data_IF_452857812452
#
_entry.id   IF_452857812452
#
_cell.length_a   1.000
_cell.length_b   1.000
_cell.length_c   1.000
_cell.angle_alpha   90.00
_cell.angle_beta   90.00
_cell.angle_gamma   90.00
#
_symmetry.space_group_name_H-M   'P 1'
#
loop_
_entity.id
_entity.type
_entity.pdbx_description
1 polymer ?
#
# COMPACT_ATOMS: atom_id res chain seq x y z
N UNK A 1 -5.84 -18.17 26.61
CA UNK A 1 -6.72 -18.10 25.86
C UNK A 1 -7.17 -19.04 24.84
N UNK A 2 -8.04 -19.51 24.46
CA UNK A 2 -8.15 -20.54 22.78
C UNK A 2 -7.64 -19.54 21.82
N UNK A 3 -6.49 -19.96 21.63
CA UNK A 3 -5.92 -19.18 19.92
C UNK A 3 -7.11 -19.22 18.97
N UNK A 4 -8.06 -18.83 19.14
CA UNK A 4 -9.13 -18.94 17.89
C UNK A 4 -8.50 -18.77 16.73
N UNK A 5 -7.94 -20.10 15.66
CA UNK A 5 -7.55 -19.38 14.04
C UNK A 5 -8.70 -18.79 13.72
N UNK A 6 -8.46 -18.00 12.54
CA UNK A 6 -9.24 -16.73 12.03
C UNK A 6 -9.56 -17.91 10.71
N UNK A 7 -10.61 -18.01 10.43
CA UNK A 7 -11.27 -18.74 9.02
C UNK A 7 -10.75 -18.21 7.96
N UNK A 8 -10.93 -18.59 6.80
CA UNK A 8 -10.58 -18.18 5.30
C UNK A 8 -11.27 -16.81 5.16
N UNK A 9 -12.83 -17.09 5.23
CA UNK A 9 -13.59 -16.03 4.73
C UNK A 9 -12.85 -14.51 5.58
N UNK A 10 -12.89 -14.45 6.43
CA UNK A 10 -12.18 -13.94 7.57
C UNK A 10 -10.82 -13.06 6.92
N UNK A 11 -9.83 -14.01 6.47
CA UNK A 11 -8.42 -13.81 5.66
C UNK A 11 -8.55 -12.90 4.27
N UNK A 12 -9.39 -13.33 3.57
CA UNK A 12 -9.92 -13.20 2.32
C UNK A 12 -10.23 -11.89 2.45
N UNK A 13 -11.53 -11.74 3.26
CA UNK A 13 -12.63 -10.12 3.63
C UNK A 13 -11.10 -9.29 3.82
N UNK A 14 -10.63 -9.54 4.87
CA UNK A 14 -9.25 -8.40 5.59
C UNK A 14 -8.10 -8.23 4.39
N UNK A 15 -8.05 -8.93 3.15
CA UNK A 15 -6.91 -8.82 2.27
C UNK A 15 -7.65 -7.78 0.67
N UNK A 16 -9.19 -8.18 1.31
CA UNK A 16 -9.80 -7.48 -0.12
C UNK A 16 -9.72 -6.22 0.81
N UNK A 17 -9.49 -5.95 1.80
CA UNK A 17 -9.44 -3.90 2.29
C UNK A 17 -8.23 -3.07 1.56
N UNK A 18 -6.80 -3.90 1.56
CA UNK A 18 -5.98 -3.69 1.10
C UNK A 18 -6.16 -3.71 -0.45
N UNK A 19 -6.82 -4.54 -1.29
CA UNK A 19 -7.57 -4.23 -2.62
C UNK A 19 -8.00 -3.09 -2.86
N UNK A 20 -9.14 -2.98 -2.02
CA UNK A 20 -9.79 -1.60 -2.08
C UNK A 20 -9.46 -0.42 -1.55
N UNK A 21 -8.16 -0.22 -1.08
CA UNK A 21 -7.20 1.00 -0.87
C UNK A 21 -6.31 1.24 -2.14
N UNK A 22 -5.45 0.18 -2.35
CA UNK A 22 -4.87 0.20 -4.07
C UNK A 22 -5.77 0.73 -4.72
N UNK A 23 -6.90 0.16 -5.25
CA UNK A 23 -7.44 0.45 -6.53
C UNK A 23 -7.75 2.57 -6.39
N UNK A 24 -7.38 3.24 -5.55
CA UNK A 24 -7.34 4.49 -5.48
C UNK A 24 -6.20 4.89 -5.06
N UNK A 25 -5.37 4.35 -4.21
CA UNK A 25 -3.76 4.75 -4.11
C UNK A 25 -3.16 4.81 -5.48
N UNK A 26 -3.54 3.54 -5.96
CA UNK A 26 -2.24 3.33 -7.00
C UNK A 26 -2.80 4.50 -8.33
N UNK A 27 -4.09 4.36 -8.55
CA UNK A 27 -4.44 5.63 -9.85
C UNK A 27 -3.76 6.80 -8.83
N UNK A 28 -3.37 7.22 -7.44
CA UNK A 28 -3.11 8.53 -7.36
C UNK A 28 -1.60 8.51 -7.71
N UNK A 29 -0.71 7.48 -7.06
CA UNK A 29 1.00 7.19 -7.18
C UNK A 29 1.03 7.31 -8.19
N UNK A 30 0.71 6.81 -9.49
CA UNK A 30 0.55 6.62 -10.78
C UNK A 30 0.17 7.66 -11.89
N UNK A 31 -0.87 8.17 -11.61
CA UNK A 31 -1.18 9.04 -12.54
C UNK A 31 -1.74 10.65 -12.40
N UNK A 32 -1.78 10.63 -11.23
CA UNK A 32 -2.51 12.11 -10.84
C UNK A 32 -1.42 13.34 -10.87
N UNK A 33 -0.09 13.01 -10.83
CA UNK A 33 1.00 13.96 -11.13
C UNK A 33 0.32 14.38 -13.03
N UNK A 34 0.39 13.28 -14.02
CA UNK A 34 0.38 13.19 -15.53
C UNK A 34 -1.04 13.65 -15.14
N UNK A 35 -2.24 13.73 -14.41
CA UNK A 35 -3.61 14.21 -14.74
C UNK A 35 -3.49 15.43 -14.03
N UNK A 36 -2.64 15.80 -13.74
CA UNK A 36 -2.80 17.55 -13.32
C UNK A 36 -1.95 18.30 -14.20
N UNK A 37 -0.92 18.17 -14.47
CA UNK A 37 -0.01 18.55 -15.74
C UNK A 37 -0.68 18.82 -16.97
N UNK A 38 -0.96 17.50 -17.45
CA UNK A 38 -1.40 16.95 -19.11
C UNK A 38 -2.77 17.32 -19.44
N UNK A 39 -3.58 16.82 -18.59
CA UNK A 39 -4.88 16.64 -18.35
C UNK A 39 -6.14 17.94 -18.10
N UNK A 40 -5.35 18.43 -16.41
CA UNK A 40 -5.90 19.18 -15.75
C UNK A 40 -5.64 20.75 -15.78
N UNK A 41 -4.53 20.99 -16.39
CA UNK A 41 -3.39 22.47 -17.39
C UNK A 41 -3.24 23.12 -15.50
N UNK A 42 -2.46 22.35 -14.85
CA UNK A 42 -1.67 22.99 -14.01
C UNK A 42 -0.45 22.57 -13.40
N UNK A 43 0.42 23.66 -13.15
CA UNK A 43 1.75 23.74 -13.61
C UNK A 43 2.32 22.43 -12.31
N UNK A 44 3.40 22.21 -13.25
CA UNK A 44 4.59 21.22 -12.77
C UNK A 44 4.63 21.27 -11.31
N UNK A 45 5.61 22.65 -11.01
CA UNK A 45 5.82 23.37 -9.57
C UNK A 45 4.51 23.10 -9.05
N UNK A 46 3.10 23.82 -9.33
CA UNK A 46 2.40 23.75 -8.57
C UNK A 46 1.72 22.10 -7.78
N UNK A 47 1.45 21.40 -8.80
CA UNK A 47 1.65 19.92 -8.73
C UNK A 47 2.09 19.19 -7.51
N UNK A 48 3.64 19.47 -7.89
CA UNK A 48 4.49 18.99 -6.79
C UNK A 48 4.37 19.81 -5.66
N UNK A 49 4.14 21.28 -5.80
CA UNK A 49 3.80 21.66 -4.09
C UNK A 49 2.81 20.91 -3.45
N UNK A 50 1.57 21.20 -4.09
CA UNK A 50 0.57 20.21 -3.36
C UNK A 50 0.83 18.97 -2.77
N UNK A 51 1.74 18.13 -3.77
CA UNK A 51 1.84 16.75 -2.72
C UNK A 51 3.07 16.63 -1.56
N UNK A 52 3.89 17.63 -2.00
CA UNK A 52 4.58 18.27 -0.60
C UNK A 52 3.72 18.62 0.60
N UNK A 53 3.34 19.34 0.49
CA UNK A 53 1.95 19.69 0.99
C UNK A 53 1.21 18.88 1.96
N UNK A 54 1.17 17.68 1.14
CA UNK A 54 0.15 16.75 1.48
C UNK A 54 1.07 15.40 2.63
N UNK A 55 2.40 15.30 1.96
CA UNK A 55 3.12 14.40 2.80
C UNK A 55 3.53 15.04 4.27
N UNK A 56 3.35 16.54 3.85
CA UNK A 56 3.89 17.26 5.17
C UNK A 56 2.64 17.45 6.32
N UNK A 57 1.38 17.19 5.60
CA UNK A 57 -0.04 16.96 6.39
C UNK A 57 -0.10 15.59 6.95
N UNK A 58 0.16 14.83 6.09
CA UNK A 58 0.30 13.08 6.73
C UNK A 58 1.15 13.00 7.78
N UNK A 59 2.54 13.60 7.96
CA UNK A 59 3.23 13.73 9.39
C UNK A 59 2.85 13.91 10.82
N UNK A 60 1.22 14.90 10.41
CA UNK A 60 0.83 15.39 11.53
C UNK A 60 -0.66 14.72 11.14
N UNK A 61 -0.84 14.24 10.34
CA UNK A 61 -2.71 13.73 10.45
C UNK A 61 -2.31 12.51 10.91
N UNK A 62 -1.54 11.32 10.57
CA UNK A 62 -1.30 10.46 11.07
C UNK A 62 -1.25 10.02 12.56
N UNK A 63 -0.27 10.45 13.14
CA UNK A 63 -0.87 10.51 14.86
C UNK A 63 -2.00 10.69 15.45
N UNK A 64 -2.31 11.96 14.34
CA UNK A 64 -3.22 12.47 15.07
C UNK A 64 -4.77 11.78 15.48
N UNK A 65 -4.19 11.01 13.61
CA UNK A 65 -5.45 9.63 13.34
C UNK A 65 -5.51 8.71 14.31
N UNK A 66 -4.10 8.51 14.89
CA UNK A 66 -4.11 6.88 15.59
C UNK A 66 -4.27 7.26 16.71
N UNK A 67 -4.20 8.93 17.63
CA UNK A 67 -4.94 9.03 18.67
C UNK A 67 -6.69 8.72 19.29
N UNK A 68 -6.97 9.22 17.46
CA UNK A 68 -8.64 9.13 17.60
C UNK A 68 -8.79 7.83 17.23
N UNK A 69 -8.09 6.78 16.66
CA UNK A 69 -8.70 5.22 16.74
C UNK A 69 -8.72 4.97 17.94
N UNK A 70 -7.41 5.10 18.71
CA UNK A 70 -7.21 4.38 20.04
C UNK A 70 -8.40 4.46 21.00
N UNK A 71 -9.06 5.88 21.18
CA UNK A 71 -9.71 6.27 21.89
C UNK A 71 -11.55 5.79 21.67
N UNK A 72 -11.04 5.96 20.07
CA UNK A 72 -12.80 4.94 19.72
C UNK A 72 -13.21 3.79 20.29
N UNK A 73 -14.72 3.62 20.61
CA UNK A 73 -15.48 2.62 21.27
C UNK A 73 -16.44 2.80 20.63
N UNK A 74 -17.10 1.94 20.00
CA UNK A 74 -18.18 1.75 19.56
C UNK A 74 -18.51 0.41 19.19
N UNK A 75 -20.15 0.04 19.27
CA UNK A 75 -20.89 -1.38 19.18
C UNK A 75 -20.71 -1.84 18.21
N UNK A 76 -19.01 -1.69 17.06
CA UNK A 76 -18.83 -2.72 16.03
C UNK A 76 -17.29 -2.91 16.34
N UNK A 77 -16.79 -2.19 17.57
CA UNK A 77 -15.45 -2.08 18.08
C UNK A 77 -14.58 -1.09 17.95
N UNK A 78 -13.15 -1.05 17.54
CA UNK A 78 -12.28 -0.10 17.93
C UNK A 78 -12.26 0.67 16.18
N UNK A 79 -11.50 -0.32 15.47
CA UNK A 79 -10.97 0.16 14.13
C UNK A 79 -12.17 -0.34 12.99
N UNK A 80 -12.85 -1.33 13.23
CA UNK A 80 -14.38 -1.64 11.83
C UNK A 80 -14.81 -0.21 11.43
N UNK A 81 -15.30 0.34 12.65
CA UNK A 81 -16.24 1.85 12.22
C UNK A 81 -15.77 2.46 10.88
N UNK A 82 -14.00 2.67 11.22
CA UNK A 82 -13.34 3.67 10.40
C UNK A 82 -13.52 3.22 8.46
N UNK A 83 -13.56 1.96 8.68
CA UNK A 83 -13.70 1.22 7.30
C UNK A 83 -15.45 1.11 6.99
N UNK A 84 -16.04 1.22 7.99
CA UNK A 84 -17.57 1.67 7.15
C UNK A 84 -17.65 3.31 6.85
N UNK A 85 -17.81 3.63 8.03
CA UNK A 85 -17.77 5.23 7.77
C UNK A 85 -16.82 6.11 6.65
N UNK A 86 -15.63 6.00 6.36
CA UNK A 86 -14.65 6.40 5.37
C UNK A 86 -14.78 5.77 3.96
N UNK A 87 -15.09 4.58 3.81
CA UNK A 87 -15.59 3.94 2.67
C UNK A 87 -15.92 5.12 1.51
N UNK A 88 -17.14 5.52 2.16
CA UNK A 88 -17.58 6.55 1.17
C UNK A 88 -17.15 8.02 0.92
N UNK A 89 -16.63 8.38 1.81
CA UNK A 89 -15.68 9.81 1.63
C UNK A 89 -14.73 9.48 1.20
N UNK A 90 -14.31 8.23 0.71
CA UNK A 90 -12.42 8.34 0.60
C UNK A 90 -12.73 7.43 -1.05
N UNK A 91 -14.02 6.96 -1.57
CA UNK A 91 -14.80 7.25 -2.72
C UNK A 91 -14.99 8.03 -3.43
N UNK A 92 -15.60 9.02 -3.10
CA UNK A 92 -15.87 9.91 -3.28
C UNK A 92 -15.04 11.21 -3.84
N UNK A 93 -14.11 11.51 -2.70
CA UNK A 93 -12.99 12.08 -2.63
C UNK A 93 -12.10 11.61 -4.26
N UNK A 94 -11.98 10.76 -4.35
CA UNK A 94 -10.91 9.64 -4.99
C UNK A 94 -11.53 9.82 -6.45
N UNK A 95 -13.04 10.48 -6.68
CA UNK A 95 -13.52 10.85 -7.95
C UNK A 95 -12.77 12.26 -8.22
N UNK A 96 -13.58 12.91 -7.05
CA UNK A 96 -13.41 14.60 -7.03
C UNK A 96 -11.94 15.05 -7.80
N UNK A 97 -10.89 14.26 -6.78
CA UNK A 97 -9.59 14.67 -7.42
C UNK A 97 -9.15 14.22 -8.48
N UNK A 98 -9.96 13.41 -9.54
CA UNK A 98 -10.00 13.14 -10.79
C UNK A 98 -10.78 13.67 -11.50
N UNK A 99 -11.55 15.22 -11.33
CA UNK A 99 -12.46 15.81 -12.30
C UNK A 99 -11.71 17.00 -11.95
N UNK A 100 -11.96 17.48 -13.98
CA UNK A 100 -11.65 18.88 -14.30
C UNK A 100 -12.78 20.42 -14.19
N UNK A 101 -12.89 20.71 -13.15
CA UNK A 101 -14.24 21.35 -13.12
C UNK A 101 -13.77 22.83 -13.74
N UNK A 102 -14.22 23.55 -14.42
CA UNK A 102 -14.04 24.79 -15.42
C UNK A 102 -13.87 26.08 -14.03
N UNK A 103 -12.47 26.04 -13.65
CA UNK A 103 -12.12 27.45 -12.66
C UNK A 103 -11.00 28.07 -13.67
N UNK A 104 -11.18 29.33 -13.43
CA UNK A 104 -9.95 30.17 -13.72
C UNK A 104 -8.21 29.48 -13.03
N UNK A 105 -7.28 29.98 -13.43
CA UNK A 105 -5.85 29.05 -13.12
C UNK A 105 -5.89 29.21 -11.72
N UNK A 106 -5.96 30.26 -10.80
CA UNK A 106 -5.88 30.02 -9.60
C UNK A 106 -7.01 29.38 -8.78
N UNK A 107 -8.41 28.85 -9.31
CA UNK A 107 -9.34 27.66 -9.08
C UNK A 107 -8.91 26.63 -8.98
N UNK A 108 -8.49 26.27 -10.18
CA UNK A 108 -7.66 24.33 -10.33
C UNK A 108 -6.98 24.94 -9.68
N UNK A 109 -5.94 25.25 -9.04
CA UNK A 109 -4.99 24.98 -7.90
C UNK A 109 -5.62 24.93 -6.65
N UNK A 110 -6.07 25.35 -6.16
CA UNK A 110 -6.78 25.63 -5.34
C UNK A 110 -8.08 24.49 -4.89
N UNK A 111 -9.11 23.91 -6.44
CA UNK A 111 -9.50 23.24 -6.33
C UNK A 111 -8.66 21.40 -6.65
N UNK A 112 -7.62 21.18 -6.67
CA UNK A 112 -6.92 20.28 -7.07
C UNK A 112 -6.12 20.20 -5.34
N UNK A 113 -5.31 21.08 -4.79
CA UNK A 113 -5.50 21.02 -3.41
C UNK A 113 -6.07 20.46 -2.51
N UNK A 114 -7.38 21.23 -2.57
CA UNK A 114 -8.48 20.34 -1.53
C UNK A 114 -9.02 19.67 -1.73
N UNK A 115 -8.85 19.29 -3.09
CA UNK A 115 -9.44 17.66 -2.86
C UNK A 115 -8.29 16.65 -2.89
N UNK A 116 -7.47 16.87 -2.97
CA UNK A 116 -6.27 16.04 -2.97
C UNK A 116 -6.05 16.05 -1.15
N UNK A 117 -5.51 16.74 -0.40
CA UNK A 117 -5.63 17.17 1.41
C UNK A 117 -6.64 16.28 1.50
N UNK A 118 -7.96 16.68 1.18
CA UNK A 118 -9.10 15.60 2.18
C UNK A 118 -9.01 14.18 1.52
N UNK A 119 -8.54 13.77 0.18
CA UNK A 119 -8.34 12.47 0.28
C UNK A 119 -7.24 12.19 0.89
N UNK A 120 -6.19 12.64 1.22
CA UNK A 120 -4.68 12.37 1.81
C UNK A 120 -5.69 12.12 3.43
N UNK A 121 -6.55 12.73 3.88
CA UNK A 121 -7.15 13.02 5.56
C UNK A 121 -7.79 11.95 5.56
N UNK A 122 -8.78 11.42 4.08
CA UNK A 122 -9.54 10.02 4.28
C UNK A 122 -8.94 9.01 4.66
N UNK A 123 -8.07 9.17 3.40
CA UNK A 123 -7.08 7.82 3.17
C UNK A 123 -6.65 7.09 4.61
N UNK A 124 -5.84 8.27 5.56
CA UNK A 124 -5.29 7.82 6.89
C UNK A 124 -6.47 7.78 7.71
N UNK A 125 -7.31 8.29 7.25
CA UNK A 125 -8.53 7.64 8.74
C UNK A 125 -9.04 6.36 8.36
N UNK A 126 -8.96 5.80 7.18
CA UNK A 126 -9.40 4.51 6.53
C UNK A 126 -8.10 3.63 6.86
N UNK A 127 -7.20 4.00 6.51
CA UNK A 127 -6.17 2.83 6.47
C UNK A 127 -5.44 2.22 7.73
N UNK A 128 -5.18 3.76 8.19
CA UNK A 128 -4.52 3.15 9.61
C UNK A 128 -5.17 2.41 10.74
N UNK A 129 -6.33 2.83 11.08
CA UNK A 129 -7.23 1.71 11.48
C UNK A 129 -7.48 0.27 11.12
N UNK A 130 -7.16 0.49 9.29
CA UNK A 130 -7.49 -1.08 8.95
C UNK A 130 -6.31 -1.62 9.20
N UNK A 131 -5.10 -1.11 9.24
CA UNK A 131 -4.18 -2.03 9.52
C UNK A 131 -3.89 -2.45 10.82
N UNK A 132 -4.34 -1.41 12.06
CA UNK A 132 -4.45 -1.88 13.25
C UNK A 132 -5.44 -2.82 13.10
N UNK A 133 -6.60 -3.30 12.75
CA UNK A 133 -7.06 -4.25 12.99
C UNK A 133 -6.70 -5.67 12.91
N UNK A 134 -5.78 -5.69 12.15
CA UNK A 134 -5.20 -7.45 12.22
C UNK A 134 -4.40 -7.71 13.43
N UNK A 135 -3.70 -6.56 14.61
CA UNK A 135 -3.35 -6.36 15.29
C UNK A 135 -4.54 -7.33 16.39
N UNK A 136 -6.17 -6.45 16.03
CA UNK A 136 -6.89 -6.85 17.54
C UNK A 136 -7.74 -8.27 16.89
N UNK A 137 -7.51 -8.99 15.98
CA UNK A 137 -8.42 -9.91 15.31
C UNK A 137 -7.78 -10.94 15.86
N UNK A 138 -6.36 -11.29 16.07
CA UNK A 138 -5.94 -12.35 16.78
C UNK A 138 -4.65 -11.88 17.23
N UNK A 139 -4.84 -12.70 18.81
CA UNK A 139 -3.35 -12.46 19.82
C UNK A 139 -2.31 -13.49 19.74
N UNK A 140 -2.57 -14.38 18.21
CA UNK A 140 -1.75 -15.45 17.93
C UNK A 140 -0.80 -14.66 16.63
N UNK A 141 0.82 -14.36 16.48
CA UNK A 141 1.31 -13.67 16.12
C UNK A 141 1.89 -14.70 14.66
N UNK A 142 1.54 -15.78 15.05
CA UNK A 142 1.99 -16.57 13.24
C UNK A 142 0.62 -17.00 12.62
N UNK A 143 -0.34 -16.52 13.39
CA UNK A 143 -1.85 -16.44 12.54
C UNK A 143 -2.12 -14.88 12.14
N UNK A 144 -0.98 -13.99 13.01
CA UNK A 144 -1.03 -12.41 12.52
C UNK A 144 0.23 -12.59 11.01
N UNK A 145 0.87 -13.29 11.22
CA UNK A 145 1.60 -13.48 9.84
C UNK A 145 1.22 -14.45 8.74
N UNK A 146 0.26 -14.99 8.72
CA UNK A 146 -0.61 -15.56 8.03
C UNK A 146 -1.71 -14.30 7.79
N UNK A 147 -2.48 -14.25 8.38
CA UNK A 147 -3.21 -12.79 8.03
C UNK A 147 -2.59 -11.40 7.10
N UNK A 148 -1.33 -11.37 7.14
CA UNK A 148 -0.57 -10.29 6.57
C UNK A 148 -0.29 -11.19 5.26
N UNK A 149 0.29 -12.22 5.07
CA UNK A 149 0.46 -12.54 4.01
C UNK A 149 -0.74 -12.92 2.72
N UNK A 150 -2.29 -12.95 3.44
CA UNK A 150 -3.38 -12.79 2.37
C UNK A 150 -3.37 -11.21 2.03
N UNK A 151 -2.90 -10.20 2.97
CA UNK A 151 -3.34 -8.39 3.01
C UNK A 151 -2.26 -8.66 1.72
N UNK A 152 -1.14 -8.84 1.38
CA UNK A 152 -0.10 -8.44 0.79
C UNK A 152 -0.24 -9.15 -0.57
N UNK A 153 -0.94 -10.40 -0.49
CA UNK A 153 -1.11 -10.87 -1.72
C UNK A 153 -2.28 -10.01 -2.44
N UNK A 154 -3.57 -9.41 -1.69
CA UNK A 154 -4.25 -9.00 -2.11
C UNK A 154 -4.10 -7.28 -2.47
N UNK A 155 -3.39 -6.68 -1.54
CA UNK A 155 -2.44 -5.77 -2.43
C UNK A 155 -1.87 -5.59 -3.35
N UNK A 156 -1.11 -6.57 -3.51
CA UNK A 156 0.05 -6.66 -4.90
C UNK A 156 -0.96 -6.94 -6.23
N UNK A 157 -1.95 -7.77 -5.55
CA UNK A 157 -2.83 -8.35 -7.33
C UNK A 157 -3.61 -6.64 -7.67
N UNK A 158 -4.27 -6.31 -6.68
CA UNK A 158 -4.59 -4.58 -6.53
C UNK A 158 -3.81 -3.90 -7.41
N UNK A 159 -2.59 -3.30 -7.02
CA UNK A 159 -1.85 -2.80 -7.29
C UNK A 159 -1.56 -3.33 -9.14
N UNK A 160 -1.42 -5.05 -9.46
CA UNK A 160 -1.71 -5.41 -11.21
C UNK A 160 -2.85 -5.08 -11.58
N UNK A 161 -3.79 -4.93 -11.10
CA UNK A 161 -5.03 -4.56 -11.81
C UNK A 161 -5.29 -3.39 -12.15
N UNK A 162 -4.34 -2.55 -11.19
CA UNK A 162 -4.45 -0.66 -11.62
C UNK A 162 -3.70 -0.46 -12.71
N UNK A 163 -2.47 -1.03 -12.52
CA UNK A 163 -0.95 -0.76 -12.66
C UNK A 163 -1.12 -1.34 -14.56
N UNK A 164 -1.84 -2.17 -14.49
CA UNK A 164 -2.38 -3.13 -15.93
C UNK A 164 -3.71 -2.46 -17.30
N UNK A 165 -4.20 -2.25 -16.12
CA UNK A 165 -5.58 -1.85 -16.75
C UNK A 165 -6.12 -0.29 -16.43
N UNK A 166 -5.70 0.99 -15.93
CA UNK A 166 -6.03 2.10 -15.94
C UNK A 166 -6.10 2.91 -16.96
N UNK A 167 -4.68 2.84 -17.45
CA UNK A 167 -4.59 3.88 -19.05
C UNK A 167 -5.24 2.99 -20.11
N UNK A 168 -5.20 1.71 -20.14
CA UNK A 168 -6.66 1.20 -21.12
C UNK A 168 -7.91 1.56 -20.98
N UNK A 169 -8.38 1.40 -19.54
CA UNK A 169 -9.94 1.80 -19.45
C UNK A 169 -9.53 3.66 -19.31
N UNK A 170 -9.38 4.33 -19.41
CA UNK A 170 -9.20 5.70 -19.13
C UNK A 170 -9.13 6.14 -21.05
N UNK A 171 -7.97 5.24 -21.80
CA UNK A 171 -8.99 5.88 -23.16
C UNK A 171 -10.02 5.07 -23.80
N UNK A 172 -10.27 3.58 -23.36
CA UNK A 172 -11.09 2.98 -23.83
C UNK A 172 -12.93 4.15 -23.20
N UNK A 173 -12.72 4.17 -22.05
CA UNK A 173 -13.99 5.44 -21.61
C UNK A 173 -14.16 6.50 -21.55
N UNK A 174 -12.77 7.03 -22.40
CA UNK A 174 -12.56 8.47 -22.30
C UNK A 174 -13.17 9.01 -24.05
N UNK A 175 -13.08 7.92 -24.98
CA UNK A 175 -13.22 7.71 -26.26
C UNK A 175 -13.09 9.56 -27.38
N UNK A 176 -11.12 9.51 -26.42
CA UNK A 176 -10.48 10.62 -26.88
C UNK A 176 -10.19 11.88 -26.24
N UNK A 177 -11.78 11.81 -25.22
CA UNK A 177 -11.54 12.87 -24.07
C UNK A 177 -10.73 12.22 -22.76
N UNK A 178 -9.39 13.03 -22.57
CA UNK A 178 -8.42 12.07 -21.45
C UNK A 178 -9.07 12.39 -20.38
N UNK A 179 -9.65 13.75 -19.80
CA UNK A 179 -10.39 13.93 -18.40
C UNK A 179 -11.27 13.16 -18.13
N UNK A 180 -12.38 12.91 -18.83
CA UNK A 180 -13.31 11.82 -18.71
C UNK A 180 -12.94 10.35 -18.92
N UNK A 181 -11.93 10.05 -19.74
CA UNK A 181 -11.11 9.06 -19.36
C UNK A 181 -10.98 8.26 -18.25
N UNK A 182 -9.88 8.92 -17.55
CA UNK A 182 -9.29 9.42 -16.07
C UNK A 182 -10.51 9.39 -14.97
N UNK A 183 -11.46 10.12 -15.54
CA UNK A 183 -12.83 10.33 -14.18
C UNK A 183 -13.37 9.04 -14.34
N UNK A 184 -14.35 8.16 -15.36
CA UNK A 184 -14.45 6.85 -15.69
C UNK A 184 -13.95 5.83 -14.66
N UNK A 185 -12.96 5.95 -15.31
CA UNK A 185 -12.18 4.68 -14.77
C UNK A 185 -12.27 4.91 -12.89
N UNK A 186 -11.61 6.18 -12.63
CA UNK A 186 -11.89 6.89 -11.27
C UNK A 186 -12.93 5.70 -10.57
N UNK A 187 -14.47 6.52 -11.56
CA UNK A 187 -15.48 6.02 -10.97
C UNK A 187 -15.55 4.55 -10.44
N UNK A 188 -15.60 3.64 -11.37
CA UNK A 188 -15.34 2.19 -11.88
C UNK A 188 -14.56 1.72 -10.23
N UNK A 189 -13.34 2.03 -10.43
CA UNK A 189 -12.12 2.00 -8.81
C UNK A 189 -13.12 2.00 -8.18
N UNK A 190 -13.78 3.35 -7.55
CA UNK A 190 -14.05 3.96 -6.43
C UNK A 190 -14.94 2.74 -5.95
N UNK A 191 -16.54 2.97 -6.45
CA UNK A 191 -17.01 1.91 -6.90
C UNK A 191 -16.84 0.63 -6.13
N UNK A 192 -15.97 -0.61 -6.87
CA UNK A 192 -15.26 -1.29 -6.55
C UNK A 192 -14.51 -1.35 -5.22
N UNK A 193 -13.33 -0.36 -5.14
CA UNK A 193 -13.16 -0.26 -3.60
C UNK A 193 -13.87 -0.18 -2.61
N UNK A 194 -15.32 0.64 -2.28
CA UNK A 194 -16.36 0.65 -1.57
C UNK A 194 -16.97 -0.34 -1.41
N UNK A 195 -17.27 -1.67 -2.55
CA UNK A 195 -17.80 -2.68 -2.18
C UNK A 195 -16.92 -3.78 -1.44
N UNK A 196 -15.90 -3.29 -1.87
CA UNK A 196 -14.60 -3.99 -1.38
C UNK A 196 -14.29 -3.84 0.36
N UNK A 197 -14.37 -2.62 0.50
CA UNK A 197 -14.47 -2.02 1.66
C UNK A 197 -16.05 -2.71 2.68
N UNK A 198 -17.00 -2.41 2.36
CA UNK A 198 -18.05 -3.03 2.85
C UNK A 198 -17.80 -4.54 3.10
N UNK A 199 -17.68 -5.66 2.27
CA UNK A 199 -17.41 -6.53 2.69
C UNK A 199 -15.85 -6.94 3.59
N UNK A 200 -14.61 -6.00 3.61
CA UNK A 200 -14.47 -5.89 4.78
C UNK A 200 -14.62 -6.13 6.06
N UNK A 201 -15.60 -4.87 5.78
CA UNK A 201 -16.35 -4.83 7.44
C UNK A 201 -17.61 -5.68 8.04
N UNK A 202 -17.67 -6.28 6.65
CA UNK A 202 -18.61 -7.36 7.50
C UNK A 202 -18.34 -8.61 7.44
N UNK A 203 -16.94 -8.65 7.00
CA UNK A 203 -16.46 -10.33 7.33
C UNK A 203 -15.19 -10.49 8.37
N UNK A 204 -14.72 -9.14 8.70
CA UNK A 204 -13.95 -9.09 9.83
C UNK A 204 -14.44 -8.53 11.24
N UNK A 205 -13.50 -9.13 12.37
CA UNK A 205 -14.23 -8.90 13.94
C UNK A 205 -13.32 -9.08 14.70
N UNK A 206 -13.33 -7.80 15.33
CA UNK A 206 -12.42 -7.62 16.35
C UNK A 206 -12.81 -8.60 17.91
N UNK A 207 -11.41 -9.40 18.26
CA UNK A 207 -11.61 -10.21 19.34
C UNK A 207 -10.59 -10.11 20.67
N UNK A 208 -9.43 -8.74 20.19
CA UNK A 208 -8.12 -8.80 21.23
C UNK A 208 -8.82 -7.63 21.90
N UNK A 209 -9.50 -7.79 23.14
CA UNK A 209 -9.86 -6.14 23.73
C UNK A 209 -8.25 -5.97 24.05
N UNK A 210 -8.15 -3.89 23.73
CA UNK A 210 -7.45 -3.45 24.41
C UNK A 210 -6.74 -3.24 26.21
N UNK A 211 -5.93 -3.19 26.31
CA UNK A 211 -5.84 -3.24 27.81
C UNK A 211 -6.29 -2.01 28.59
N UNK A 212 -7.14 -2.05 29.49
CA UNK A 212 -8.51 -1.56 30.32
C UNK A 212 -7.95 0.01 30.79
N UNK A 213 -6.16 0.50 30.71
CA UNK A 213 -5.34 1.27 31.26
C UNK A 213 -4.34 1.83 30.58
N UNK A 214 -4.73 2.70 29.50
CA UNK A 214 -3.72 3.44 28.65
C UNK A 214 -4.11 5.23 28.70
N UNK A 215 -3.74 5.60 29.53
CA UNK A 215 -3.48 6.91 29.79
C UNK A 215 -2.49 7.27 28.79
N UNK A 216 -3.21 7.81 27.82
CA UNK A 216 -2.32 8.26 26.85
C UNK A 216 -1.47 9.78 27.49
N UNK A 217 -0.04 9.17 27.66
CA UNK A 217 0.67 10.52 27.68
C UNK A 217 1.35 10.24 26.76
N UNK A 218 1.59 10.91 25.99
CA UNK A 218 1.84 10.69 24.27
C UNK A 218 3.75 11.16 24.83
N UNK A 219 4.03 12.21 25.52
CA UNK A 219 5.61 12.36 26.04
C UNK A 219 6.17 10.96 26.80
N UNK A 220 5.72 10.46 27.49
CA UNK A 220 6.21 9.46 28.19
C UNK A 220 5.71 8.43 27.22
N UNK A 221 5.25 7.96 26.53
CA UNK A 221 5.26 6.46 25.14
C UNK A 221 5.99 7.08 24.53
N UNK A 222 6.16 8.33 23.50
CA UNK A 222 7.31 8.91 22.98
C UNK A 222 9.01 8.51 23.49
N UNK A 223 9.06 8.60 24.84
CA UNK A 223 10.27 8.35 25.99
C UNK A 223 10.24 6.77 26.35
N UNK A 224 9.14 6.22 26.12
CA UNK A 224 9.68 4.81 26.22
C UNK A 224 9.67 4.16 24.98
N UNK A 225 9.17 4.27 23.63
CA UNK A 225 9.08 4.11 22.78
C UNK A 225 10.86 4.21 22.26
N UNK A 226 11.55 5.35 22.64
CA UNK A 226 12.85 5.35 22.11
C UNK A 226 13.55 4.81 23.24
N UNK A 227 13.44 4.66 24.42
CA UNK A 227 14.32 3.15 25.08
C UNK A 227 14.22 1.54 25.21
N UNK A 228 13.21 1.71 23.78
CA UNK A 228 12.70 0.13 23.50
C UNK A 228 13.71 -0.08 22.69
N UNK A 229 15.06 -0.73 22.57
CA UNK A 229 15.97 -1.20 21.78
C UNK A 229 15.29 -1.90 20.38
N UNK A 230 14.52 -2.96 21.03
CA UNK A 230 13.73 -3.87 19.55
C UNK A 230 12.56 -3.17 18.62
N UNK A 231 12.17 -2.12 19.35
CA UNK A 231 11.67 -1.20 18.64
C UNK A 231 12.24 0.00 17.58
N UNK A 232 13.30 0.23 18.28
CA UNK A 232 14.34 1.08 17.90
C UNK A 232 14.77 0.22 16.40
N UNK A 233 15.25 -1.09 16.94
CA UNK A 233 16.02 -1.66 15.33
C UNK A 233 14.87 -1.91 14.36
N UNK A 234 13.97 -2.28 14.63
CA UNK A 234 12.38 -2.76 13.90
C UNK A 234 12.30 -1.34 13.02
N UNK A 235 12.41 0.01 13.53
CA UNK A 235 12.48 1.25 12.82
C UNK A 235 13.49 1.43 11.98
N UNK A 236 14.17 1.05 12.48
CA UNK A 236 15.60 1.37 11.13
C UNK A 236 15.68 0.50 10.16
N UNK A 237 15.00 -0.66 10.80
CA UNK A 237 14.84 -2.02 9.29
C UNK A 237 13.65 -1.12 8.03
N UNK A 238 12.78 -0.77 9.06
CA UNK A 238 11.87 -0.24 8.24
C UNK A 238 12.29 0.83 7.49
N UNK A 239 12.88 1.67 7.85
CA UNK A 239 13.60 2.92 6.54
C UNK A 239 14.22 2.54 5.55
N UNK A 240 15.19 1.22 5.91
CA UNK A 240 16.38 1.31 5.16
C UNK A 240 15.11 -0.08 3.98
N UNK A 241 14.46 -0.82 4.86
CA UNK A 241 13.77 -1.20 3.66
C UNK A 241 12.57 -0.69 2.27
N UNK A 242 12.19 0.34 3.08
CA UNK A 242 11.32 1.57 2.27
C UNK A 242 12.47 2.35 1.38
N UNK A 243 13.57 2.94 2.18
CA UNK A 243 14.63 3.55 0.95
C UNK A 243 15.21 2.38 -0.19
N UNK A 244 15.35 0.96 0.14
CA UNK A 244 15.79 0.05 -0.89
C UNK A 244 15.08 -0.33 -1.66
N UNK A 245 13.78 -0.30 -1.34
CA UNK A 245 12.42 -0.55 -2.05
C UNK A 245 12.54 0.89 -3.18
N UNK A 246 12.37 1.87 -2.77
CA UNK A 246 12.82 3.12 -3.52
C UNK A 246 13.67 3.20 -4.35
N UNK A 247 14.89 3.18 -4.31
CA UNK A 247 15.92 2.37 -5.21
C UNK A 247 16.33 1.45 -5.98
N UNK A 248 15.59 0.67 -5.42
CA UNK A 248 15.17 -0.44 -6.59
C UNK A 248 14.12 -0.32 -7.93
N UNK A 249 13.28 0.22 -7.62
CA UNK A 249 12.13 1.06 -8.23
C UNK A 249 12.51 1.99 -8.82
N UNK A 250 13.37 3.05 -8.97
CA UNK A 250 13.87 3.49 -9.39
C UNK A 250 15.36 3.19 -10.81
N UNK A 251 16.26 2.30 -9.98
CA UNK A 251 16.82 1.89 -10.57
C UNK A 251 16.67 1.24 -11.93
N UNK A 252 15.69 -0.31 -11.79
CA UNK A 252 15.28 -0.85 -12.52
C UNK A 252 14.62 0.66 -14.05
N UNK A 253 14.43 1.04 -13.81
CA UNK A 253 14.21 1.91 -15.16
C UNK A 253 15.61 2.83 -15.97
N UNK A 254 15.95 3.09 -15.28
CA UNK A 254 17.16 3.20 -15.81
C UNK A 254 18.42 2.05 -16.56
N UNK A 255 18.80 1.24 -15.61
CA UNK A 255 18.87 0.17 -16.02
C UNK A 255 18.34 -0.37 -17.31
N UNK A 256 16.98 -1.13 -17.38
CA UNK A 256 16.81 -0.95 -18.47
C UNK A 256 16.85 -0.07 -19.63
N UNK A 257 16.16 1.27 -19.62
CA UNK A 257 16.94 2.56 -20.47
C UNK A 257 17.86 2.44 -20.91
N UNK A 258 19.08 2.46 -19.97
CA UNK A 258 20.75 3.05 -20.44
C UNK A 258 21.79 1.63 -20.61
N UNK A 259 21.29 0.57 -19.86
CA UNK A 259 22.11 -0.50 -19.89
C UNK A 259 21.44 -1.62 -20.89
N UNK A 260 20.21 -1.92 -20.66
CA UNK A 260 19.71 -2.91 -21.58
C UNK A 260 19.41 -2.28 -23.02
N UNK A 261 18.80 -1.47 -23.30
CA UNK A 261 18.90 -0.28 -24.02
C UNK A 261 17.20 -0.54 -24.36
N UNK A 262 16.48 -1.23 -24.01
CA UNK A 262 14.98 -1.25 -23.69
C UNK A 262 14.12 -0.87 -22.96
N UNK A 263 13.43 0.07 -22.89
CA UNK A 263 12.93 0.49 -21.97
C UNK A 263 11.43 -0.13 -21.84
N UNK A 264 10.87 -0.47 -22.77
CA UNK A 264 9.50 -1.18 -23.03
C UNK A 264 9.22 -2.43 -22.21
N UNK A 265 10.72 -2.96 -21.95
CA UNK A 265 10.72 -4.33 -21.13
C UNK A 265 10.76 -4.35 -19.24
N UNK A 266 10.53 -2.70 -18.62
CA UNK A 266 10.66 -2.46 -17.80
C UNK A 266 9.14 -2.98 -16.80
N UNK A 267 8.41 -3.39 -17.66
CA UNK A 267 6.70 -3.15 -17.07
C UNK A 267 6.84 -4.78 -16.85
N UNK A 268 6.98 -5.26 -18.26
CA UNK A 268 7.20 -6.90 -18.31
C UNK A 268 8.51 -7.12 -17.19
N UNK A 269 8.95 -7.02 -16.75
CA UNK A 269 10.17 -7.29 -15.44
C UNK A 269 9.31 -6.63 -14.36
N UNK A 270 8.58 -5.85 -14.16
CA UNK A 270 8.59 -5.57 -12.67
C UNK A 270 7.08 -6.80 -12.46
N UNK A 271 5.85 -7.03 -13.82
CA UNK A 271 4.57 -7.66 -13.75
C UNK A 271 5.15 -8.91 -13.14
N UNK A 272 6.33 -9.60 -14.13
CA UNK A 272 6.77 -11.23 -13.51
C UNK A 272 7.10 -11.20 -12.02
N UNK A 273 8.21 -10.44 -12.01
CA UNK A 273 8.68 -9.89 -10.59
C UNK A 273 7.55 -9.84 -9.64
N UNK A 274 6.46 -9.37 -9.66
CA UNK A 274 5.23 -9.29 -8.55
C UNK A 274 4.28 -10.12 -8.73
N UNK A 275 4.47 -10.98 -9.40
CA UNK A 275 3.63 -12.45 -9.89
C UNK A 275 3.89 -13.04 -9.15
N UNK A 276 5.39 -13.42 -9.07
CA UNK A 276 6.31 -14.40 -8.49
C UNK A 276 6.46 -14.01 -6.97
N UNK A 277 6.38 -12.81 -6.52
CA UNK A 277 6.39 -12.80 -4.93
C UNK A 277 5.26 -12.67 -4.64
N UNK A 278 4.19 -12.61 -5.54
CA UNK A 278 2.27 -12.63 -5.15
C UNK A 278 2.56 -14.68 -4.64
N UNK A 279 2.98 -14.78 -5.54
CA UNK A 279 3.36 -16.60 -5.60
C UNK A 279 3.90 -17.17 -4.31
N UNK A 280 4.84 -16.47 -3.89
CA UNK A 280 5.88 -17.06 -2.76
C UNK A 280 5.15 -15.86 -1.32
N UNK A 281 4.14 -15.24 -1.30
CA UNK A 281 3.90 -15.03 0.19
C UNK A 281 3.46 -15.60 0.62
N UNK A 282 2.52 -16.68 0.06
CA UNK A 282 1.69 -17.71 1.09
C UNK A 282 2.53 -18.63 2.17
N UNK A 283 3.88 -18.39 1.60
CA UNK A 283 4.97 -19.44 2.25
C UNK A 283 5.41 -18.50 3.52
N UNK A 284 4.91 -17.68 3.81
CA UNK A 284 6.15 -16.89 5.16
C UNK A 284 5.00 -17.81 6.43
N UNK A 285 3.83 -18.19 6.86
CA UNK A 285 3.87 -18.54 7.40
C UNK A 285 3.90 -19.82 8.34
N UNK A 286 4.52 -20.97 6.77
CA UNK A 286 4.92 -21.81 7.27
C UNK A 286 6.13 -21.95 7.68
N UNK A 287 7.54 -21.37 6.75
CA UNK A 287 8.31 -21.23 7.17
C UNK A 287 8.80 -20.21 8.33
N UNK A 288 8.14 -19.19 8.72
CA UNK A 288 8.29 -18.68 9.87
C UNK A 288 7.72 -19.77 10.99
N UNK A 289 6.96 -20.91 11.29
CA UNK A 289 6.49 -21.82 12.05
C UNK A 289 7.95 -22.52 12.16
N UNK A 290 8.43 -23.19 11.24
CA UNK A 290 9.26 -24.13 10.97
C UNK A 290 10.56 -23.32 11.71
N UNK A 291 11.18 -22.45 10.83
CA UNK A 291 12.76 -21.59 11.33
C UNK A 291 12.61 -20.54 12.22
N UNK A 292 11.46 -20.20 12.46
CA UNK A 292 10.97 -18.96 13.44
C UNK A 292 11.48 -17.64 12.44
N UNK A 293 10.82 -16.42 12.85
CA UNK A 293 9.84 -15.19 12.41
C UNK A 293 11.27 -14.79 11.58
N UNK A 294 12.49 -14.46 12.84
CA UNK A 294 14.00 -13.59 12.86
C UNK A 294 14.71 -14.43 11.58
N UNK A 295 14.38 -15.37 11.83
CA UNK A 295 15.73 -16.53 10.42
C UNK A 295 15.24 -16.16 9.18
N UNK A 296 13.91 -16.51 9.15
CA UNK A 296 13.34 -16.54 7.74
C UNK A 296 13.38 -14.81 7.41
N UNK A 297 12.98 -14.16 7.97
CA UNK A 297 13.35 -12.78 7.60
C UNK A 297 14.83 -12.01 7.02
N UNK A 298 15.61 -12.69 7.93
CA UNK A 298 17.01 -12.40 7.71
C UNK A 298 17.16 -13.44 6.20
N UNK A 299 17.30 -14.51 6.58
CA UNK A 299 17.56 -15.39 4.85
C UNK A 299 16.64 -15.19 3.75
N UNK A 300 15.48 -14.68 4.07
CA UNK A 300 14.73 -14.48 2.77
C UNK A 300 15.80 -12.97 2.18
N UNK A 301 15.59 -11.76 2.78
CA UNK A 301 16.48 -10.46 2.84
C UNK A 301 17.57 -10.95 2.29
N UNK A 302 18.62 -11.69 2.35
CA UNK A 302 19.85 -11.73 2.38
C UNK A 302 20.24 -12.21 0.78
N UNK A 303 19.44 -13.36 0.83
CA UNK A 303 19.11 -14.02 -0.33
C UNK A 303 18.44 -13.33 -1.46
N UNK A 304 17.73 -12.66 -1.40
CA UNK A 304 16.75 -11.83 -2.37
C UNK A 304 18.18 -10.20 -2.53
N UNK A 305 18.84 -10.24 -1.94
CA UNK A 305 19.68 -9.27 -2.03
C UNK A 305 21.11 -9.65 -2.75
N UNK A 306 21.77 -11.06 -2.40
CA UNK A 306 22.15 -11.95 -3.43
C UNK A 306 22.23 -11.86 -5.04
N UNK A 307 20.36 -11.97 -5.06
CA UNK A 307 20.22 -12.43 -6.34
C UNK A 307 19.67 -11.16 -7.27
N UNK A 308 19.59 -9.75 -6.16
CA UNK A 308 19.87 -8.41 -7.16
C UNK A 308 21.10 -8.14 -7.43
N UNK A 309 22.22 -8.23 -6.36
CA UNK A 309 23.35 -8.32 -6.92
C UNK A 309 23.91 -9.15 -8.30
N UNK A 310 23.45 -9.90 -8.16
CA UNK A 310 23.73 -10.90 -9.32
C UNK A 310 22.90 -10.35 -10.74
N UNK A 311 22.01 -9.52 -10.59
CA UNK A 311 22.17 -8.97 -11.85
C UNK A 311 22.72 -7.70 -12.91
N UNK A 312 24.00 -7.67 -11.77
CA UNK A 312 25.32 -6.89 -12.52
C UNK A 312 25.89 -7.88 -13.77
N UNK A 313 25.53 -9.18 -13.40
CA UNK A 313 26.57 -10.56 -14.32
C UNK A 313 26.00 -10.74 -15.47
N UNK A 314 24.56 -10.65 -15.78
CA UNK A 314 24.30 -11.01 -17.43
C UNK A 314 24.29 -10.25 -17.89
N UNK A 315 25.44 -9.76 -19.73
CA UNK A 315 25.45 -8.87 -20.52
C UNK A 315 23.55 -8.65 -20.55
N UNK A 316 23.69 -7.58 -21.79
CA UNK A 316 22.44 -6.89 -22.25
C UNK A 316 21.34 -7.85 -23.06
N UNK A 317 21.70 -8.88 -24.04
CA UNK A 317 21.82 -9.80 -24.68
C UNK A 317 21.27 -11.03 -23.79
N UNK A 318 21.22 -10.67 -22.32
CA UNK A 318 20.87 -12.08 -21.77
C UNK A 318 19.79 -11.93 -21.07
N UNK A 319 18.70 -11.87 -20.96
CA UNK A 319 17.44 -10.87 -21.15
C UNK A 319 16.26 -11.95 -20.24
N UNK A 320 16.97 -13.51 -20.81
CA UNK A 320 16.18 -14.06 -19.94
C UNK A 320 16.43 -14.57 -18.21
N UNK A 321 18.07 -14.41 -18.42
CA UNK A 321 19.11 -14.72 -17.56
C UNK A 321 18.87 -13.38 -16.21
N UNK A 322 18.43 -11.83 -17.25
CA UNK A 322 18.21 -11.31 -15.88
C UNK A 322 16.78 -11.17 -15.40
N UNK A 323 15.37 -11.63 -16.14
CA UNK A 323 14.23 -12.03 -15.57
C UNK A 323 14.36 -12.73 -14.24
N UNK A 324 15.03 -14.09 -15.09
CA UNK A 324 15.06 -15.39 -13.74
C UNK A 324 15.82 -14.51 -12.40
N UNK A 325 16.96 -14.01 -12.45
CA UNK A 325 17.43 -13.72 -11.49
C UNK A 325 16.43 -12.54 -10.87
N UNK A 326 15.51 -11.56 -11.29
CA UNK A 326 14.29 -10.80 -10.89
C UNK A 326 13.16 -11.80 -9.88
N UNK A 327 13.02 -12.72 -10.88
CA UNK A 327 12.18 -14.16 -9.87
C UNK A 327 12.36 -14.27 -9.11
N UNK A 328 13.83 -15.04 -9.15
CA UNK A 328 13.91 -15.46 -7.81
C UNK A 328 14.56 -14.74 -6.58
N UNK A 329 14.58 -13.40 -6.95
CA UNK A 329 15.16 -12.29 -6.14
C UNK A 329 13.85 -12.08 -5.60
N UNK A 330 12.85 -11.82 -6.13
CA UNK A 330 11.10 -12.02 -5.78
C UNK A 330 10.68 -12.77 -4.88
N UNK A 331 10.94 -14.09 -5.37
CA UNK A 331 10.58 -15.39 -4.07
C UNK A 331 11.01 -15.35 -3.45
N UNK A 332 12.41 -15.11 -3.25
CA UNK A 332 13.22 -15.01 -1.88
C UNK A 332 12.71 -14.45 -0.98
N UNK A 333 12.28 -12.63 -1.40
CA UNK A 333 12.01 -11.85 -0.50
C UNK A 333 10.53 -11.96 -0.13
N UNK A 334 9.62 -12.18 -0.71
CA UNK A 334 8.03 -12.42 -0.40
C UNK A 334 7.69 -13.23 0.86
N UNK A 335 8.56 -13.90 1.29
CA UNK A 335 8.57 -14.60 3.03
C UNK A 335 8.39 -13.47 4.08
N UNK A 336 9.64 -12.44 3.96
CA UNK A 336 10.26 -11.42 4.82
C UNK A 336 9.05 -10.51 4.55
N UNK A 337 7.97 -9.87 3.92
CA UNK A 337 7.07 -8.96 3.38
C UNK A 337 5.97 -8.47 4.59
N UNK A 338 5.11 -10.21 4.68
CA UNK A 338 4.33 -10.11 5.75
C UNK A 338 5.20 -10.49 7.07
N UNK A 339 6.29 -10.71 7.58
CA UNK A 339 6.82 -10.77 8.68
C UNK A 339 7.29 -9.47 9.66
N UNK A 340 8.00 -8.77 8.07
CA UNK A 340 8.27 -7.09 9.06
C UNK A 340 6.76 -6.35 10.08
N UNK A 341 5.61 -7.10 9.78
CA UNK A 341 4.74 -6.76 10.28
C UNK A 341 3.79 -7.08 11.01
N UNK A 342 4.62 -8.39 11.59
CA UNK A 342 3.99 -9.00 12.57
C UNK A 342 4.76 -8.94 14.02
#
# INVERSE_FOLDING_TARGET
AKTTKLSFKEKVGYGLGDTASHFVWDMVGFWILIFYTDTYGISAAAAGTIMLIARVWDMVSDPVMGIIADKTNTRWGKFRPYILWMAFPYSVLAVLAFTTPDFGDTGKVIYAAATYLLLMTVFTAINLPYSSLGAVMTSDSYERAGLNSYRFVFAFAGQLIVSGTALSLALFLGKGDQSKGFQYTLILFAVISFILFMITFRTTRERVAPPKEQTADLRQDLKNLLKNRPWIILFFVGIISFVMFALLNLSVAYYFKYYIGNAQQVQLFNVIGTIALIIAIPFSKPLAKRFGKKTVFLASSLLSGIFFILLYIPGPENIGMIFTFNIIAKMAYAPAVPLLWT
#
